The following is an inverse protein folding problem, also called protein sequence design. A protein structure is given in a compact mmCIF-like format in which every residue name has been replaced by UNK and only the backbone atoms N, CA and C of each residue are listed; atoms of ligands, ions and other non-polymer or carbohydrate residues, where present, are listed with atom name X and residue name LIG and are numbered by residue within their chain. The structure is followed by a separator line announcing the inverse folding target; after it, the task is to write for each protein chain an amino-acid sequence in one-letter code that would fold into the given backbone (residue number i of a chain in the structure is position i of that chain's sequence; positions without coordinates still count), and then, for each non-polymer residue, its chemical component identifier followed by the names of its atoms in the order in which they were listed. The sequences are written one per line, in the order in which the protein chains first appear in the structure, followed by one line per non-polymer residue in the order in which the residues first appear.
data_IF_294625766361
#
_entry.id   IF_294625766361
#
_cell.length_a   1.000
_cell.length_b   1.000
_cell.length_c   1.000
_cell.angle_alpha   90.00
_cell.angle_beta   90.00
_cell.angle_gamma   90.00
#
_symmetry.space_group_name_H-M   'P 1'
#
loop_
_entity.id
_entity.type
_entity.pdbx_description
1 polymer ?
#
# COMPACT_ATOMS: atom_id res chain seq x y z
N UNK A 1 12.93 -101.93 20.66
CA UNK A 1 11.82 -100.85 21.77
C UNK A 1 12.77 -99.58 21.43
N UNK A 2 11.80 -98.40 21.56
CA UNK A 2 12.00 -97.43 21.12
C UNK A 2 12.89 -96.63 21.84
N UNK A 3 13.64 -95.50 21.43
CA UNK A 3 14.16 -94.13 21.61
C UNK A 3 15.07 -93.86 22.74
N UNK A 4 15.97 -93.14 22.16
CA UNK A 4 15.75 -91.78 21.37
C UNK A 4 16.72 -91.19 20.65
N UNK A 5 16.91 -90.97 19.38
CA UNK A 5 17.87 -90.16 18.41
C UNK A 5 17.79 -88.89 18.11
N UNK A 6 18.86 -88.32 18.64
CA UNK A 6 19.57 -87.35 18.04
C UNK A 6 18.96 -85.67 18.11
N UNK A 7 20.06 -85.02 17.94
CA UNK A 7 20.49 -83.66 17.25
C UNK A 7 20.01 -82.13 18.18
N UNK A 8 21.02 -81.85 18.88
CA UNK A 8 21.25 -80.68 19.11
C UNK A 8 21.48 -80.12 17.84
N UNK A 9 20.48 -78.72 17.38
CA UNK A 9 20.47 -77.92 16.58
C UNK A 9 22.16 -77.26 16.89
N UNK A 10 22.85 -77.31 16.40
CA UNK A 10 23.73 -75.95 15.73
C UNK A 10 23.49 -75.24 14.45
N UNK A 11 23.04 -74.47 14.91
CA UNK A 11 23.09 -73.38 13.52
C UNK A 11 22.27 -71.82 13.65
N UNK A 12 22.64 -71.36 14.53
CA UNK A 12 22.62 -69.79 14.80
C UNK A 12 23.12 -68.72 13.59
N UNK A 13 22.42 -68.78 12.54
CA UNK A 13 22.67 -68.30 11.60
C UNK A 13 22.50 -66.84 11.69
N UNK A 14 23.84 -66.09 12.14
CA UNK A 14 24.06 -64.57 12.35
C UNK A 14 23.26 -63.66 11.22
N UNK A 15 22.28 -63.20 11.12
CA UNK A 15 21.66 -61.99 10.25
C UNK A 15 22.96 -61.32 10.19
N UNK A 16 23.76 -60.87 9.29
CA UNK A 16 24.51 -59.37 9.23
C UNK A 16 24.02 -58.03 9.66
N UNK A 17 24.07 -57.80 10.53
CA UNK A 17 24.18 -56.45 11.28
C UNK A 17 24.17 -55.14 10.20
N UNK A 18 25.41 -55.39 9.26
CA UNK A 18 24.92 -54.59 8.19
C UNK A 18 24.19 -53.73 7.16
N UNK A 19 22.95 -55.24 7.04
CA UNK A 19 21.84 -55.46 6.54
C UNK A 19 20.81 -54.66 7.09
N UNK A 20 20.67 -54.84 8.52
CA UNK A 20 19.62 -53.92 9.17
C UNK A 20 19.77 -52.81 9.41
N UNK A 21 21.24 -51.95 9.49
CA UNK A 21 21.97 -50.65 9.37
C UNK A 21 21.60 -49.96 8.23
N UNK A 22 21.51 -50.94 6.80
CA UNK A 22 21.63 -50.27 5.52
C UNK A 22 20.10 -49.96 5.14
N UNK A 23 18.73 -50.57 5.58
CA UNK A 23 17.87 -50.58 5.33
C UNK A 23 17.36 -49.22 6.65
N UNK A 24 17.64 -49.42 7.52
CA UNK A 24 17.47 -48.32 8.98
C UNK A 24 17.81 -46.85 8.27
N UNK A 25 19.12 -46.75 7.57
CA UNK A 25 19.64 -45.12 7.27
C UNK A 25 18.33 -44.81 5.92
N UNK A 26 18.00 -45.64 4.91
CA UNK A 26 17.54 -45.68 4.14
C UNK A 26 15.79 -45.03 4.47
N UNK A 27 15.34 -46.11 5.61
CA UNK A 27 14.13 -45.54 5.94
C UNK A 27 14.07 -44.47 7.28
N UNK A 28 14.65 -43.73 7.56
CA UNK A 28 15.56 -42.80 8.55
C UNK A 28 16.06 -41.49 7.43
N UNK A 29 16.49 -41.95 6.25
CA UNK A 29 16.33 -40.61 5.04
C UNK A 29 14.86 -40.33 4.59
N UNK A 30 14.30 -41.15 4.43
CA UNK A 30 13.33 -40.73 3.73
C UNK A 30 11.82 -40.30 4.81
N UNK A 31 12.22 -40.74 5.96
CA UNK A 31 11.00 -39.86 7.17
C UNK A 31 11.54 -38.69 7.20
N UNK A 32 13.30 -38.39 7.45
CA UNK A 32 13.51 -36.99 7.50
C UNK A 32 12.99 -36.11 6.37
N UNK A 33 13.24 -36.58 5.34
CA UNK A 33 12.95 -35.72 4.05
C UNK A 33 11.41 -35.66 3.67
N UNK A 34 10.45 -36.63 4.59
CA UNK A 34 9.07 -36.23 4.77
C UNK A 34 8.69 -35.36 5.74
N UNK A 35 9.26 -35.44 6.99
CA UNK A 35 9.45 -34.21 8.25
C UNK A 35 10.03 -33.29 7.50
N UNK A 36 10.80 -32.99 6.83
CA UNK A 36 11.16 -31.47 6.17
C UNK A 36 9.92 -30.92 5.36
N UNK A 37 9.58 -31.68 4.63
CA UNK A 37 8.48 -31.39 3.49
C UNK A 37 7.46 -30.89 4.14
N UNK A 38 6.92 -32.08 5.58
CA UNK A 38 5.77 -31.47 5.79
C UNK A 38 6.31 -30.10 6.39
N UNK A 39 7.22 -29.84 7.28
CA UNK A 39 7.90 -28.87 8.13
C UNK A 39 7.66 -27.55 7.10
N UNK A 40 8.28 -27.45 5.96
CA UNK A 40 8.69 -26.52 4.88
C UNK A 40 7.49 -26.26 4.50
N UNK A 41 6.08 -27.14 4.54
CA UNK A 41 5.11 -26.81 4.17
C UNK A 41 3.79 -26.39 5.10
N UNK A 42 4.40 -26.56 5.89
CA UNK A 42 3.97 -25.79 6.97
C UNK A 42 4.00 -24.17 7.36
N UNK A 43 5.41 -24.01 7.28
CA UNK A 43 5.98 -22.48 7.65
C UNK A 43 5.61 -21.91 6.37
N UNK A 44 4.53 -22.36 5.33
CA UNK A 44 4.17 -21.39 4.13
C UNK A 44 3.14 -20.65 4.42
N UNK A 45 2.20 -21.45 5.12
CA UNK A 45 0.89 -21.12 5.70
C UNK A 45 1.00 -20.16 6.62
N UNK A 46 1.96 -19.82 7.41
CA UNK A 46 2.09 -18.80 8.06
C UNK A 46 2.75 -17.64 8.39
N UNK A 47 3.47 -17.14 7.09
CA UNK A 47 3.91 -15.86 7.17
C UNK A 47 2.36 -15.08 6.19
N UNK A 48 1.88 -14.91 6.80
CA UNK A 48 0.70 -13.42 6.90
C UNK A 48 1.52 -12.50 7.13
N UNK A 49 2.09 -11.50 6.37
CA UNK A 49 2.65 -9.98 6.30
C UNK A 49 1.05 -9.93 7.38
N UNK A 50 1.02 -9.76 7.99
CA UNK A 50 0.12 -8.18 8.86
C UNK A 50 1.27 -6.79 7.93
N UNK A 51 0.03 -6.58 6.93
CA UNK A 51 0.89 -5.56 6.39
C UNK A 51 0.65 -3.95 7.41
N UNK A 52 1.26 -3.34 8.02
CA UNK A 52 1.47 -2.49 8.78
C UNK A 52 0.95 -1.18 8.04
N UNK A 53 -0.24 -0.69 8.09
CA UNK A 53 -0.54 0.18 7.13
C UNK A 53 -0.38 2.01 7.90
N UNK A 54 -0.34 1.41 9.37
CA UNK A 54 -0.48 2.65 10.29
C UNK A 54 -1.66 2.87 11.00
N UNK A 55 -2.40 3.92 11.55
CA UNK A 55 -3.73 3.78 12.26
C UNK A 55 -3.88 5.64 12.83
N UNK A 56 -5.54 5.23 12.91
CA UNK A 56 -5.80 6.69 13.03
C UNK A 56 -5.97 6.87 14.75
N UNK A 57 -6.10 8.49 14.88
CA UNK A 57 -5.75 8.80 16.56
C UNK A 57 -6.92 9.73 16.09
N UNK A 58 -8.23 9.53 17.37
CA UNK A 58 -9.23 9.79 17.11
C UNK A 58 -10.19 10.19 16.22
N UNK A 59 -11.01 10.69 16.27
CA UNK A 59 -12.52 11.12 15.02
C UNK A 59 -12.22 11.93 14.85
N UNK A 60 -13.08 11.67 13.05
CA UNK A 60 -13.12 13.15 12.36
C UNK A 60 -14.63 13.96 12.60
N UNK A 61 -14.26 14.79 13.96
CA UNK A 61 -15.30 15.43 14.41
C UNK A 61 -15.45 16.40 13.66
N UNK A 62 -16.61 17.45 12.75
CA UNK A 62 -16.61 17.99 12.05
C UNK A 62 -18.42 19.02 11.98
N UNK A 63 -18.39 20.45 11.65
CA UNK A 63 -19.54 21.04 11.74
C UNK A 63 -19.37 21.55 10.01
N UNK A 64 -20.55 21.62 9.64
CA UNK A 64 -20.64 22.03 8.27
C UNK A 64 -20.48 23.79 7.99
N UNK A 65 -19.97 24.26 7.11
CA UNK A 65 -19.42 25.62 6.98
C UNK A 65 -20.79 25.74 6.68
N UNK A 66 -21.15 27.43 6.44
CA UNK A 66 -22.36 28.12 5.62
C UNK A 66 -22.38 27.65 4.49
N UNK A 67 -21.30 27.86 4.04
CA UNK A 67 -20.69 27.78 1.99
C UNK A 67 -21.37 26.67 1.56
N UNK A 68 -22.29 25.35 2.07
CA UNK A 68 -22.85 24.59 2.52
C UNK A 68 -21.88 23.08 1.71
N UNK A 69 -20.60 23.75 1.39
CA UNK A 69 -19.72 22.48 1.09
C UNK A 69 -18.72 21.70 1.88
N UNK A 70 -18.21 22.94 2.82
CA UNK A 70 -16.66 22.86 3.26
C UNK A 70 -17.48 22.02 4.71
N UNK A 71 -16.15 21.60 5.42
CA UNK A 71 -16.81 21.36 6.86
C UNK A 71 -15.88 21.81 7.35
N UNK A 72 -15.27 22.08 8.92
CA UNK A 72 -14.53 22.46 9.61
C UNK A 72 -14.58 21.75 10.82
N UNK A 73 -13.29 21.34 10.82
CA UNK A 73 -12.50 20.11 12.29
C UNK A 73 -12.95 21.28 13.41
N UNK A 74 -13.33 20.38 14.58
CA UNK A 74 -13.99 20.44 15.78
C UNK A 74 -12.61 20.04 17.00
N UNK A 75 -11.99 19.10 16.53
CA UNK A 75 -10.75 18.67 17.10
C UNK A 75 -10.18 18.19 16.11
N UNK A 76 -8.40 18.19 16.77
CA UNK A 76 -7.08 17.74 15.91
C UNK A 76 -7.59 16.33 15.59
N UNK A 77 -7.56 15.70 14.55
CA UNK A 77 -7.74 14.35 13.99
C UNK A 77 -6.26 13.96 13.22
N UNK A 78 -5.36 12.83 13.55
CA UNK A 78 -4.28 12.37 13.21
C UNK A 78 -3.68 10.52 12.86
N UNK A 79 -2.97 11.05 11.84
CA UNK A 79 -2.67 9.81 11.21
C UNK A 79 -1.37 9.08 11.08
N UNK A 80 -1.11 8.06 11.57
CA UNK A 80 0.13 7.76 12.22
C UNK A 80 0.62 6.77 10.82
N UNK A 81 1.28 7.09 10.27
CA UNK A 81 1.90 5.92 9.27
C UNK A 81 2.94 4.74 9.37
N UNK A 82 2.98 3.81 8.46
CA UNK A 82 4.00 2.75 8.86
C UNK A 82 5.42 3.01 9.51
N UNK A 83 5.60 3.91 9.38
CA UNK A 83 7.17 4.72 9.74
C UNK A 83 7.02 5.54 10.93
N UNK A 84 6.07 5.31 11.61
CA UNK A 84 5.52 6.19 12.69
C UNK A 84 5.40 7.69 13.25
N UNK A 85 5.20 8.39 11.55
CA UNK A 85 5.51 9.78 11.51
C UNK A 85 3.86 9.93 11.58
N UNK A 86 3.34 11.43 12.36
CA UNK A 86 2.27 11.95 12.74
C UNK A 86 1.64 12.88 11.50
N UNK A 87 0.45 12.62 10.80
CA UNK A 87 0.06 13.28 9.87
C UNK A 87 -1.17 13.75 10.29
N UNK A 88 -1.16 15.25 11.07
CA UNK A 88 -2.13 15.86 11.74
C UNK A 88 -2.73 16.75 11.21
N UNK A 89 -4.36 16.73 10.60
CA UNK A 89 -5.20 17.80 10.63
C UNK A 89 -5.73 18.49 12.06
N UNK A 90 -5.48 19.78 11.88
CA UNK A 90 -5.65 20.38 12.94
C UNK A 90 -7.41 21.18 12.88
N UNK A 91 -7.61 20.89 14.39
CA UNK A 91 -8.61 21.63 14.72
C UNK A 91 -8.84 23.28 14.28
N UNK A 92 -10.17 23.20 13.59
CA UNK A 92 -10.66 24.75 12.96
C UNK A 92 -9.92 24.45 11.35
N UNK A 93 -9.08 23.30 10.87
CA UNK A 93 -9.11 23.45 9.54
C UNK A 93 -10.36 22.92 8.37
N UNK A 94 -10.18 23.63 7.33
CA UNK A 94 -11.65 23.59 6.77
C UNK A 94 -11.35 22.30 5.14
N UNK A 95 -11.99 20.89 5.67
CA UNK A 95 -11.68 20.15 4.17
C UNK A 95 -12.56 20.13 2.99
N UNK A 96 -12.91 20.09 1.82
CA UNK A 96 -13.45 19.80 1.20
C UNK A 96 -14.21 18.26 0.58
N UNK A 97 -13.37 17.51 1.46
CA UNK A 97 -13.83 15.77 1.55
C UNK A 97 -13.10 15.35 0.41
N UNK A 98 -12.08 15.55 -0.21
CA UNK A 98 -10.97 14.57 -0.66
C UNK A 98 -10.76 15.52 -1.94
N UNK A 99 -9.25 15.61 -2.19
CA UNK A 99 -8.99 15.95 -3.75
C UNK A 99 -8.07 15.30 -4.26
N UNK A 100 -9.30 14.44 -4.36
CA UNK A 100 -9.94 13.60 -5.80
C UNK A 100 -9.78 14.06 -6.81
N UNK A 101 -9.22 14.27 -8.52
CA UNK A 101 -9.68 14.87 -9.05
C UNK A 101 -11.16 14.30 -10.07
N UNK A 102 -12.03 15.16 -10.15
CA UNK A 102 -13.37 14.74 -10.84
C UNK A 102 -13.57 13.93 -11.52
N UNK A 103 -12.65 13.28 -12.40
CA UNK A 103 -12.55 12.55 -13.45
C UNK A 103 -12.43 11.01 -12.75
N UNK A 104 -12.29 11.05 -11.43
CA UNK A 104 -12.40 9.31 -10.98
C UNK A 104 -13.56 9.28 -10.06
N UNK A 105 -14.34 10.38 -9.75
CA UNK A 105 -15.63 10.60 -9.32
C UNK A 105 -16.40 9.29 -9.34
N UNK A 106 -16.68 9.29 -10.82
CA UNK A 106 -17.87 8.40 -11.28
C UNK A 106 -17.08 6.81 -10.80
N UNK A 107 -16.03 6.75 -10.67
CA UNK A 107 -15.35 4.98 -10.20
C UNK A 107 -15.19 5.12 -8.77
N UNK A 108 -14.36 5.93 -8.01
CA UNK A 108 -14.52 5.78 -6.41
C UNK A 108 -15.37 6.28 -5.55
N UNK A 109 -16.21 6.98 -6.18
CA UNK A 109 -17.34 8.18 -5.41
C UNK A 109 -16.48 9.83 -5.30
N UNK A 110 -18.01 10.45 -4.93
CA UNK A 110 -17.77 11.78 -4.65
C UNK A 110 -16.99 11.89 -3.55
N UNK A 111 -16.73 13.45 -3.27
CA UNK A 111 -16.19 14.19 -1.98
C UNK A 111 -17.29 13.44 -0.63
N UNK A 112 -16.35 13.09 0.23
CA UNK A 112 -17.35 12.75 1.67
C UNK A 112 -18.14 11.64 1.31
N UNK A 113 -18.08 10.37 0.65
CA UNK A 113 -18.62 9.19 0.06
C UNK A 113 -17.95 8.30 0.66
N UNK A 114 -18.41 7.12 1.19
CA UNK A 114 -17.62 6.01 1.61
C UNK A 114 -16.70 6.18 2.62
N UNK A 115 -15.73 5.11 2.43
CA UNK A 115 -15.07 5.08 4.11
C UNK A 115 -13.53 5.73 3.97
N UNK A 116 -13.06 6.59 2.95
CA UNK A 116 -12.02 7.22 2.57
C UNK A 116 -12.24 8.47 3.53
N UNK A 117 -13.31 9.17 3.98
CA UNK A 117 -13.10 10.22 4.35
C UNK A 117 -12.26 11.17 5.58
N UNK A 118 -11.80 10.18 6.36
CA UNK A 118 -10.66 10.13 7.22
C UNK A 118 -9.39 10.08 6.44
N UNK A 119 -9.19 9.29 5.62
CA UNK A 119 -7.94 9.24 5.09
C UNK A 119 -8.09 10.87 3.78
N UNK A 120 -9.00 11.26 3.92
CA UNK A 120 -9.36 12.57 2.95
C UNK A 120 -8.91 13.71 3.77
N UNK A 121 -9.41 13.93 5.28
CA UNK A 121 -8.56 15.13 5.75
C UNK A 121 -7.53 15.34 6.38
N UNK A 122 -6.83 13.90 6.15
CA UNK A 122 -5.53 14.23 6.59
C UNK A 122 -4.86 14.78 4.91
N UNK A 123 -5.29 14.26 3.76
CA UNK A 123 -4.68 14.79 2.54
C UNK A 123 -4.83 15.79 1.90
N UNK A 124 -5.95 16.79 1.92
CA UNK A 124 -6.82 18.32 2.11
C UNK A 124 -6.01 18.52 3.16
N UNK A 125 -5.54 18.74 4.13
CA UNK A 125 -4.62 19.42 5.46
C UNK A 125 -3.50 19.63 4.49
N UNK A 126 -2.66 18.63 4.05
CA UNK A 126 -1.60 18.95 3.22
C UNK A 126 -0.83 19.25 1.95
N UNK A 127 -2.28 18.72 1.24
CA UNK A 127 -2.27 19.51 -0.13
C UNK A 127 -2.99 20.69 0.04
N UNK A 128 -3.27 21.62 1.02
CA UNK A 128 -3.50 22.73 1.34
C UNK A 128 -2.26 23.54 2.27
N UNK A 129 -1.58 22.75 2.99
CA UNK A 129 -0.54 23.24 3.97
C UNK A 129 0.76 23.41 2.91
N UNK A 130 1.12 22.25 2.20
CA UNK A 130 2.25 22.09 1.16
C UNK A 130 3.18 21.87 2.03
N UNK A 131 3.10 21.56 3.84
CA UNK A 131 4.24 21.34 4.52
C UNK A 131 5.16 20.25 4.86
N UNK A 132 4.89 19.16 3.59
CA UNK A 132 5.48 18.03 3.10
C UNK A 132 5.46 17.76 2.27
N UNK A 133 6.67 17.44 1.31
CA UNK A 133 6.40 16.81 -0.07
C UNK A 133 5.35 15.71 -0.91
N UNK A 134 4.93 16.82 -1.95
CA UNK A 134 3.28 15.81 -2.37
C UNK A 134 3.56 14.26 -2.58
N UNK A 135 4.91 13.83 -3.16
CA UNK A 135 4.99 12.50 -3.09
C UNK A 135 4.17 11.92 -1.80
N UNK A 136 4.57 12.16 -0.95
CA UNK A 136 4.71 11.91 0.37
C UNK A 136 3.07 12.08 0.83
N UNK A 137 2.47 12.86 0.53
CA UNK A 137 1.45 13.44 0.90
C UNK A 137 0.37 12.48 -0.15
N UNK A 138 0.80 11.89 -1.27
CA UNK A 138 0.20 11.44 -1.89
C UNK A 138 0.06 9.84 -1.96
N UNK A 139 1.28 9.62 -1.59
CA UNK A 139 1.38 8.31 -0.81
C UNK A 139 0.94 7.89 0.36
N UNK A 140 1.33 8.50 1.52
CA UNK A 140 0.19 8.36 2.73
C UNK A 140 -1.26 8.24 2.67
N UNK A 141 -2.12 8.77 1.36
CA UNK A 141 -2.96 8.40 1.04
C UNK A 141 -3.83 7.07 1.00
N UNK A 142 -2.81 6.87 0.46
CA UNK A 142 -2.70 5.15 0.26
C UNK A 142 -2.95 4.60 1.37
N UNK A 143 -2.10 4.46 2.24
CA UNK A 143 -2.10 3.79 3.65
C UNK A 143 -3.13 4.40 4.25
N UNK A 144 -3.52 5.58 4.28
CA UNK A 144 -4.89 5.90 5.25
C UNK A 144 -6.20 5.48 4.68
N UNK A 145 -6.27 5.27 3.42
CA UNK A 145 -7.63 4.75 3.07
C UNK A 145 -7.63 3.28 3.38
N UNK A 146 -5.98 2.23 3.24
CA UNK A 146 -6.34 1.11 4.14
C UNK A 146 -6.71 0.25 5.49
N UNK A 147 -5.82 2.10 6.37
CA UNK A 147 -7.00 2.22 7.62
C UNK A 147 -8.38 2.28 8.01
N UNK A 148 -8.70 2.87 6.80
CA UNK A 148 -10.23 3.23 6.80
C UNK A 148 -11.17 2.27 6.24
N UNK A 149 -10.61 0.86 6.37
CA UNK A 149 -11.45 -0.12 5.46
C UNK A 149 -11.76 0.06 4.12
N UNK A 150 -10.97 1.10 3.48
CA UNK A 150 -11.11 0.86 2.04
C UNK A 150 -10.39 -0.05 1.17
N UNK A 151 -10.79 -0.93 0.17
CA UNK A 151 -10.63 -2.31 -0.94
C UNK A 151 -9.36 -1.98 -1.36
N UNK A 152 -8.21 -3.01 -1.41
CA UNK A 152 -6.63 -2.64 -1.72
C UNK A 152 -6.94 -1.91 -3.01
N UNK A 153 -7.69 -2.77 -3.84
CA UNK A 153 -7.84 -2.24 -5.68
C UNK A 153 -7.99 -0.99 -5.63
N UNK A 154 -9.51 -0.55 -4.75
CA UNK A 154 -9.86 0.92 -4.85
C UNK A 154 -9.30 1.91 -3.76
N UNK A 155 -8.12 1.55 -2.92
CA UNK A 155 -7.41 2.53 -2.25
C UNK A 155 -5.96 2.39 -3.56
N UNK A 156 -5.88 1.84 -4.24
CA UNK A 156 -4.78 1.48 -5.30
C UNK A 156 -5.07 2.57 -6.29
N UNK A 157 -6.54 2.16 -6.84
CA UNK A 157 -7.19 3.84 -7.34
C UNK A 157 -7.01 5.37 -7.15
N UNK A 158 -7.61 5.02 -5.80
CA UNK A 158 -7.66 6.93 -5.34
C UNK A 158 -6.35 7.17 -5.55
N UNK A 159 -4.64 5.96 -5.12
CA UNK A 159 -3.62 6.61 -4.46
C UNK A 159 -3.44 7.22 -6.36
N UNK A 160 -3.56 6.44 -7.23
CA UNK A 160 -3.08 6.34 -8.92
C UNK A 160 -3.78 7.73 -9.70
N UNK A 161 -5.08 7.93 -8.95
CA UNK A 161 -5.87 9.58 -8.94
C UNK A 161 -5.19 9.91 -8.62
N UNK A 162 -4.36 10.75 -7.05
CA UNK A 162 -3.77 11.72 -6.91
C UNK A 162 -2.84 11.97 -7.22
N UNK A 163 -1.74 10.55 -7.83
CA UNK A 163 -0.50 10.93 -8.58
C UNK A 163 -0.84 11.56 -9.85
N UNK A 164 -1.99 11.14 -10.70
CA UNK A 164 -2.26 11.84 -11.93
C UNK A 164 -2.39 12.97 -11.85
N UNK A 165 -3.85 13.39 -11.23
CA UNK A 165 -4.71 14.36 -10.79
C UNK A 165 -4.23 15.37 -9.83
N UNK A 166 -3.74 14.59 -8.84
CA UNK A 166 -3.63 15.65 -7.67
C UNK A 166 -2.69 17.02 -8.09
N UNK A 167 -2.67 17.99 -7.29
CA UNK A 167 -1.56 19.06 -6.89
C UNK A 167 -0.56 18.64 -6.40
N UNK A 168 0.75 19.26 -7.13
CA UNK A 168 2.13 18.95 -6.73
C UNK A 168 2.73 20.52 -7.00
N UNK A 169 3.67 20.27 -5.62
CA UNK A 169 4.26 21.55 -4.95
C UNK A 169 5.63 21.21 -4.74
N UNK A 170 6.76 22.58 -4.73
CA UNK A 170 8.11 22.19 -4.53
C UNK A 170 8.46 23.92 -4.10
N UNK A 171 9.72 23.76 -3.85
CA UNK A 171 10.42 24.56 -2.57
C UNK A 171 10.86 25.79 -4.20
N UNK A 172 10.53 25.76 -5.33
CA UNK A 172 10.25 26.98 -6.41
C UNK A 172 12.17 27.05 -6.35
N UNK A 173 12.71 26.76 -5.83
CA UNK A 173 14.42 26.94 -6.02
C UNK A 173 14.70 25.97 -7.89
N UNK A 174 13.96 25.15 -8.42
CA UNK A 174 13.72 24.70 -9.73
C UNK A 174 14.04 25.42 -10.47
N UNK A 175 14.99 25.06 -11.09
CA UNK A 175 15.73 25.93 -12.38
C UNK A 175 14.52 25.49 -14.01
N UNK A 176 13.75 24.56 -13.27
CA UNK A 176 12.65 24.17 -13.93
C UNK A 176 11.82 25.12 -14.20
N UNK A 177 11.30 26.20 -14.30
CA UNK A 177 10.51 27.31 -14.19
C UNK A 177 10.02 27.34 -15.69
N UNK A 178 11.19 27.07 -16.64
CA UNK A 178 10.92 27.49 -18.21
C UNK A 178 10.84 26.31 -19.28
N UNK A 179 10.68 25.07 -17.83
CA UNK A 179 10.88 23.75 -19.30
C UNK A 179 10.10 22.88 -18.68
N UNK A 180 9.08 23.05 -17.84
CA UNK A 180 7.51 22.24 -17.42
C UNK A 180 6.36 22.89 -16.97
N UNK A 181 6.24 24.02 -18.18
CA UNK A 181 4.61 24.50 -18.02
C UNK A 181 5.05 25.75 -17.21
N UNK A 182 5.59 26.62 -17.90
CA UNK A 182 5.43 27.94 -16.81
C UNK A 182 4.22 28.69 -16.44
N UNK A 183 3.30 28.07 -17.73
CA UNK A 183 1.90 29.42 -17.77
C UNK A 183 1.29 28.70 -16.91
N UNK A 184 0.90 26.91 -16.57
CA UNK A 184 0.10 26.38 -15.42
C UNK A 184 0.50 26.39 -14.07
N UNK A 185 1.67 27.16 -13.58
CA UNK A 185 2.09 27.06 -12.44
C UNK A 185 1.05 28.56 -11.70
N UNK A 186 0.75 27.81 -10.73
CA UNK A 186 -0.24 28.58 -9.44
C UNK A 186 0.45 28.99 -8.10
N UNK A 187 0.13 30.33 -7.95
CA UNK A 187 0.86 30.71 -6.17
C UNK A 187 -0.33 31.05 -5.71
N UNK A 188 -0.18 30.41 -4.10
CA UNK A 188 -1.01 30.44 -3.37
C UNK A 188 -1.53 31.45 -2.56
N UNK A 189 -1.84 31.33 -1.90
CA UNK A 189 -1.85 33.05 -0.79
C UNK A 189 -0.80 32.81 0.19
N UNK A 190 0.04 31.74 -0.03
CA UNK A 190 1.00 31.84 1.22
C UNK A 190 2.16 31.82 0.27
N UNK A 191 1.97 31.82 -1.04
CA UNK A 191 3.67 32.11 -1.79
C UNK A 191 4.07 30.88 -2.09
N UNK A 192 3.67 29.52 -2.39
CA UNK A 192 4.20 28.11 -2.73
C UNK A 192 3.52 28.12 -4.01
N UNK A 193 4.26 27.44 -4.55
CA UNK A 193 4.41 27.37 -6.28
C UNK A 193 3.49 25.47 -6.45
N UNK A 194 2.34 25.61 -6.86
CA UNK A 194 2.17 24.35 -7.38
C UNK A 194 1.48 24.50 -8.60
N UNK A 195 1.55 23.03 -9.12
CA UNK A 195 0.66 22.71 -10.49
C UNK A 195 -0.32 21.90 -10.06
N UNK A 196 -1.96 21.53 -11.02
CA UNK A 196 -2.97 21.23 -11.09
C UNK A 196 -3.12 19.85 -11.88
N UNK A 197 -2.62 19.06 -12.37
CA UNK A 197 -2.48 18.69 -13.74
C UNK A 197 -3.66 17.76 -14.54
N UNK A 198 -4.15 18.44 -15.78
CA UNK A 198 -5.25 17.89 -16.19
C UNK A 198 -5.85 16.62 -16.36
N UNK A 199 -6.86 15.95 -15.64
CA UNK A 199 -6.84 14.72 -16.51
C UNK A 199 -8.34 14.25 -16.63
N UNK A 200 -8.62 13.48 -17.70
CA UNK A 200 -9.92 13.05 -18.51
C UNK A 200 -10.38 11.68 -17.51
N UNK A 201 -11.67 11.57 -17.70
CA UNK A 201 -12.45 10.38 -17.32
C UNK A 201 -11.53 9.18 -18.50
N UNK A 202 -11.28 9.31 -19.06
CA UNK A 202 -10.60 8.46 -20.39
C UNK A 202 -9.57 7.96 -19.50
N UNK A 203 -8.83 8.76 -18.79
CA UNK A 203 -7.34 8.64 -18.02
C UNK A 203 -7.59 7.70 -16.86
N UNK A 204 -8.83 8.37 -16.15
CA UNK A 204 -9.44 7.23 -15.26
C UNK A 204 -9.67 6.18 -15.01
N UNK A 205 -10.43 5.95 -16.11
CA UNK A 205 -10.98 4.19 -17.12
C UNK A 205 -9.71 3.66 -17.18
N UNK A 206 -9.00 4.12 -18.17
CA UNK A 206 -7.69 3.61 -18.25
C UNK A 206 -6.74 3.21 -17.10
N UNK A 207 -6.80 3.89 -15.94
CA UNK A 207 -6.34 3.70 -14.60
C UNK A 207 -6.93 2.52 -14.04
N UNK A 208 -8.48 2.56 -13.98
CA UNK A 208 -9.02 1.74 -13.16
C UNK A 208 -8.96 -0.03 -13.56
N UNK A 209 -8.91 0.06 -15.57
CA UNK A 209 -8.75 -1.24 -15.94
C UNK A 209 -7.32 -1.70 -15.58
N UNK A 210 -6.49 -0.56 -15.68
CA UNK A 210 -5.18 -1.26 -15.40
C UNK A 210 -5.00 -2.11 -14.11
N UNK A 211 -5.36 -1.06 -12.87
CA UNK A 211 -5.10 -1.44 -11.61
C UNK A 211 -6.15 -3.33 -11.59
N UNK A 212 -7.14 -3.27 -11.45
CA UNK A 212 -7.75 -4.07 -11.74
C UNK A 212 -7.49 -5.56 -12.73
N UNK A 213 -6.65 -5.41 -13.78
CA UNK A 213 -5.91 -6.40 -14.61
C UNK A 213 -5.00 -6.80 -13.81
N UNK A 214 -4.21 -5.75 -13.25
CA UNK A 214 -2.53 -6.34 -12.73
C UNK A 214 -2.45 -6.76 -11.58
N UNK A 215 -3.19 -5.43 -10.79
CA UNK A 215 -2.96 -5.85 -9.55
C UNK A 215 -1.80 -4.96 -8.82
N UNK A 216 -1.63 -3.87 -9.17
CA UNK A 216 -0.05 -3.46 -9.19
C UNK A 216 0.58 -2.90 -7.84
N UNK A 217 1.89 -3.29 -7.58
CA UNK A 217 2.65 -2.65 -6.69
C UNK A 217 2.25 -0.89 -6.35
N UNK A 218 2.71 -0.61 -5.57
CA UNK A 218 2.72 0.90 -5.87
C UNK A 218 3.82 1.50 -6.13
N UNK A 219 4.97 0.86 -6.46
CA UNK A 219 5.66 1.27 -7.06
C UNK A 219 5.99 1.22 -8.88
N UNK A 220 5.16 0.28 -9.04
CA UNK A 220 4.87 -0.12 -10.04
C UNK A 220 3.57 0.87 -10.42
N UNK A 221 2.60 2.34 -9.47
CA UNK A 221 2.08 2.84 -9.89
C UNK A 221 2.86 4.10 -9.85
N UNK A 222 3.97 4.18 -9.40
CA UNK A 222 4.71 5.50 -9.83
C UNK A 222 4.87 5.38 -11.12
N UNK A 223 5.83 4.48 -11.61
CA UNK A 223 6.45 4.12 -12.75
C UNK A 223 5.96 4.23 -13.64
N UNK A 224 4.39 3.73 -13.60
CA UNK A 224 2.98 4.20 -14.61
C UNK A 224 3.00 5.04 -14.89
N UNK A 225 2.81 6.15 -13.49
CA UNK A 225 2.21 7.41 -13.84
C UNK A 225 3.41 8.47 -14.26
N UNK A 226 4.56 8.21 -13.97
CA UNK A 226 6.02 8.79 -14.55
C UNK A 226 6.13 8.16 -15.65
N UNK A 227 5.67 7.06 -16.49
CA UNK A 227 5.49 7.15 -17.85
C UNK A 227 4.91 7.41 -18.70
N UNK A 228 3.23 7.40 -18.25
CA UNK A 228 2.73 7.72 -19.18
C UNK A 228 2.10 9.10 -19.12
N UNK A 229 2.07 10.25 -18.01
CA UNK A 229 1.85 10.91 -17.40
C UNK A 229 3.49 11.92 -17.05
N UNK A 230 4.07 12.51 -17.69
CA UNK A 230 5.27 12.92 -17.19
C UNK A 230 4.82 14.88 -16.89
N UNK A 231 3.75 14.52 -17.56
CA UNK A 231 3.07 16.16 -17.11
C UNK A 231 2.62 16.23 -15.46
N UNK A 232 2.27 14.99 -15.27
CA UNK A 232 2.08 14.97 -14.01
C UNK A 232 3.45 15.14 -13.09
N UNK A 233 4.74 15.52 -13.19
CA UNK A 233 5.25 15.77 -12.43
C UNK A 233 5.85 17.29 -12.27
N UNK A 234 5.91 17.33 -10.30
CA UNK A 234 6.73 19.08 -10.42
C UNK A 234 8.62 18.63 -10.22
N UNK A 235 8.90 19.22 -11.29
CA UNK A 235 10.71 19.53 -11.59
C UNK A 235 10.76 17.92 -12.08
N UNK A 236 12.17 18.16 -11.89
CA UNK A 236 13.02 16.71 -11.91
C UNK A 236 13.73 17.00 -10.64
N UNK A 237 13.00 15.46 -9.75
CA UNK A 237 13.29 15.08 -8.26
C UNK A 237 14.99 15.35 -8.13
N UNK A 238 15.41 15.94 -7.71
CA UNK A 238 17.16 16.30 -7.50
C UNK A 238 16.54 14.80 -6.79
N UNK A 239 17.57 13.70 -7.42
CA UNK A 239 18.34 12.45 -6.21
C UNK A 239 19.16 12.90 -5.09
#
# INVERSE_FOLDING_TARGET
MCHFALFLPRDTASIPVSSYLAKWRSFMKMYFAFLIFVILSTISLCYGNDMNYGSFVGDVEVRWCKDGRSMELLKDFTYIDPLGKKWTAIKGYKTDGASIPQAFWSIVGGPFEGPYREAAVIHDMYCDSKSEPWVDVHRIFYYANRVAGVPEAKAKLLYTGVMIGGPKWGDGKSKCRSCHQADQIKIDKTGKMYVLPNVTVEDAEKASKWIESSNPTLEQIDNYVKTNYPESTFGHSSK
#
